data_IF_651718397458
#
_entry.id   IF_651718397458
#
_cell.length_a   1.000
_cell.length_b   1.000
_cell.length_c   1.000
_cell.angle_alpha   90.00
_cell.angle_beta   90.00
_cell.angle_gamma   90.00
#
_symmetry.space_group_name_H-M   'P 1'
#
loop_
_entity.id
_entity.type
_entity.pdbx_description
1 polymer ?
#
# COMPACT_ATOMS: atom_id res chain seq x y z
N UNK A 1 4.01 18.92 -1.20
CA UNK A 1 4.43 18.92 -0.11
C UNK A 1 4.05 17.07 -0.14
N UNK A 2 5.10 15.90 -0.11
CA UNK A 2 5.15 14.59 0.14
C UNK A 2 5.67 14.09 1.55
N UNK A 3 5.45 13.05 2.22
CA UNK A 3 5.71 12.49 3.20
C UNK A 3 4.97 13.47 4.52
N UNK A 4 3.56 13.60 4.53
CA UNK A 4 2.83 14.07 5.16
C UNK A 4 1.67 13.55 6.19
N UNK A 5 1.49 12.22 5.21
CA UNK A 5 0.61 11.28 5.86
C UNK A 5 0.98 11.34 7.25
N UNK A 6 -0.55 10.62 8.52
CA UNK A 6 -0.66 10.43 9.33
C UNK A 6 -1.82 9.70 9.93
N UNK A 7 -1.00 8.55 10.77
CA UNK A 7 -2.46 7.79 10.79
C UNK A 7 -1.82 6.23 10.87
N UNK A 8 -3.35 5.28 10.69
CA UNK A 8 -3.11 4.03 10.58
C UNK A 8 -3.74 3.26 9.55
N UNK A 9 -3.37 2.65 8.61
CA UNK A 9 -4.10 2.29 7.26
C UNK A 9 -4.39 0.89 7.67
N UNK A 10 -5.96 0.23 7.70
CA UNK A 10 -6.45 -1.39 7.43
C UNK A 10 -7.03 -1.81 6.60
N UNK A 11 -5.66 -2.43 5.95
CA UNK A 11 -5.95 -3.28 4.81
C UNK A 11 -6.90 -4.77 5.12
N UNK A 12 -8.11 -4.61 4.17
CA UNK A 12 -8.79 -5.26 4.63
C UNK A 12 -9.42 -5.84 3.22
N UNK A 13 -8.79 -5.73 1.74
CA UNK A 13 -9.33 -6.39 0.96
C UNK A 13 -8.11 -7.08 0.05
N UNK A 14 -6.57 -6.32 -0.25
CA UNK A 14 -5.74 -6.82 -0.81
C UNK A 14 -4.38 -6.19 -0.52
N UNK A 15 -3.23 -7.01 0.02
CA UNK A 15 -1.45 -6.36 0.00
C UNK A 15 -1.31 -6.85 -1.46
N UNK A 16 -0.86 -5.76 -1.87
CA UNK A 16 -0.23 -6.36 -3.41
C UNK A 16 0.95 -7.01 -3.11
N UNK A 17 1.26 -7.67 -4.20
CA UNK A 17 3.01 -8.08 -4.56
C UNK A 17 3.96 -8.02 -4.27
N UNK A 18 5.09 -7.99 -3.10
CA UNK A 18 6.04 -7.13 -2.87
C UNK A 18 7.25 -8.07 -3.74
N UNK A 19 7.52 -6.49 -4.30
CA UNK A 19 8.74 -6.66 -5.27
C UNK A 19 10.13 -5.56 -4.85
N UNK A 20 11.25 -5.52 -5.43
CA UNK A 20 12.27 -4.94 -5.19
C UNK A 20 13.30 -5.14 -6.39
N UNK A 21 13.13 -3.90 -7.02
CA UNK A 21 13.20 -4.23 -8.35
C UNK A 21 12.51 -4.87 -9.13
N UNK A 22 13.73 -5.71 -10.11
CA UNK A 22 12.62 -6.47 -10.79
C UNK A 22 12.36 -8.12 -9.95
N UNK A 23 12.88 -8.39 -8.62
CA UNK A 23 12.70 -9.13 -7.88
C UNK A 23 11.43 -9.39 -7.41
N UNK A 24 10.41 -10.68 -7.28
CA UNK A 24 9.81 -10.45 -6.46
C UNK A 24 10.23 -11.53 -4.83
N UNK A 25 9.87 -11.16 -3.95
CA UNK A 25 10.00 -11.28 -2.48
C UNK A 25 8.72 -11.91 -2.23
N UNK A 26 7.34 -11.68 -1.98
CA UNK A 26 6.45 -12.46 -1.76
C UNK A 26 5.25 -11.78 -2.94
N UNK A 27 3.94 -13.16 -3.41
CA UNK A 27 2.98 -12.74 -4.04
C UNK A 27 1.95 -12.22 -3.04
N UNK A 28 2.47 -12.24 -1.91
CA UNK A 28 1.16 -11.20 -0.75
C UNK A 28 -0.41 -11.92 -1.21
N UNK A 29 -1.34 -10.52 -1.32
CA UNK A 29 -2.46 -10.98 -2.10
C UNK A 29 -3.50 -10.64 -1.14
N UNK A 30 -4.69 -11.67 -0.77
CA UNK A 30 -6.28 -11.09 -0.24
C UNK A 30 -5.76 -10.84 1.47
N UNK A 31 -6.08 -10.30 1.77
CA UNK A 31 -6.43 -10.03 3.21
C UNK A 31 -7.48 -10.73 3.96
N UNK A 32 -7.50 -11.91 4.68
CA UNK A 32 -8.60 -12.05 5.16
C UNK A 32 -9.05 -11.33 6.41
N UNK A 33 -8.14 -11.10 7.36
CA UNK A 33 -8.21 -10.32 8.54
C UNK A 33 -7.40 -8.97 8.42
N UNK A 34 -7.66 -7.87 9.01
CA UNK A 34 -6.59 -6.61 8.54
C UNK A 34 -5.70 -6.63 8.69
N UNK A 35 -4.46 -6.15 7.69
CA UNK A 35 -3.16 -5.57 7.95
C UNK A 35 -3.14 -4.40 8.49
N UNK A 36 -2.75 -3.96 9.36
CA UNK A 36 -2.38 -2.68 10.14
C UNK A 36 -0.95 -2.10 9.46
N UNK A 37 -1.40 -0.99 8.76
CA UNK A 37 0.01 -0.05 8.52
C UNK A 37 0.16 1.11 9.13
N UNK A 38 0.67 1.25 10.50
CA UNK A 38 1.46 2.54 10.84
C UNK A 38 1.59 3.68 10.19
N UNK A 39 1.68 5.07 10.01
CA UNK A 39 1.74 6.48 9.08
C UNK A 39 2.06 7.03 9.99
N UNK A 40 3.99 7.76 10.53
CA UNK A 40 3.97 9.10 10.84
C UNK A 40 4.95 9.60 9.77
N UNK A 41 4.72 10.91 9.53
CA UNK A 41 5.70 11.72 9.06
C UNK A 41 5.90 10.89 7.10
N UNK A 42 4.23 10.17 7.07
CA UNK A 42 4.23 9.63 5.56
C UNK A 42 5.29 8.78 5.01
N UNK A 43 5.96 7.68 6.68
CA UNK A 43 6.60 7.18 6.78
C UNK A 43 5.85 6.05 6.97
N UNK A 44 5.66 4.66 6.66
CA UNK A 44 5.51 3.14 7.19
C UNK A 44 6.29 3.32 8.68
N UNK A 45 5.59 2.86 10.15
CA UNK A 45 6.05 2.81 11.28
C UNK A 45 6.38 1.69 12.19
N UNK A 46 5.47 0.79 11.25
CA UNK A 46 4.94 -0.66 11.61
C UNK A 46 3.76 -1.15 10.96
N UNK A 47 4.00 -2.62 10.88
CA UNK A 47 2.97 -3.95 10.19
C UNK A 47 2.70 -4.72 11.63
N UNK A 48 1.26 -4.96 11.65
CA UNK A 48 0.23 -5.56 12.87
C UNK A 48 -0.72 -6.33 11.81
N UNK A 49 -1.53 -6.91 12.93
CA UNK A 49 -2.90 -7.61 12.60
C UNK A 49 -3.06 -8.66 11.68
N UNK A 50 -2.17 -9.00 10.50
CA UNK A 50 -2.18 -9.75 9.33
C UNK A 50 -1.11 -10.68 9.68
N UNK A 51 -0.86 -11.79 9.15
CA UNK A 51 0.19 -12.73 8.91
C UNK A 51 1.51 -12.27 8.20
N UNK A 52 1.11 -11.50 7.25
CA UNK A 52 1.79 -10.73 6.40
C UNK A 52 2.82 -9.90 7.22
N UNK A 53 2.23 -9.42 8.36
CA UNK A 53 3.23 -8.13 9.16
C UNK A 53 4.49 -8.51 9.35
N UNK A 54 4.42 -9.67 9.45
CA UNK A 54 6.07 -10.48 9.72
C UNK A 54 6.99 -10.14 8.55
N UNK A 55 6.51 -10.44 7.32
CA UNK A 55 7.24 -10.20 6.47
C UNK A 55 7.83 -9.04 5.81
N UNK A 56 6.76 -8.47 5.80
CA UNK A 56 6.67 -6.74 5.50
C UNK A 56 7.26 -5.83 6.17
N UNK A 57 7.48 -6.15 7.67
CA UNK A 57 8.28 -5.45 8.80
C UNK A 57 9.83 -5.86 8.25
N UNK A 58 10.03 -6.99 8.01
CA UNK A 58 11.63 -7.61 8.26
C UNK A 58 11.72 -6.66 6.41
N UNK A 59 11.01 -6.74 5.61
CA UNK A 59 11.48 -6.41 4.19
C UNK A 59 11.85 -4.52 4.35
N UNK A 60 10.24 -4.01 4.54
CA UNK A 60 10.55 -2.56 4.86
C UNK A 60 11.70 -1.89 5.41
N UNK A 61 11.85 -2.30 6.30
CA UNK A 61 12.74 -1.89 7.73
C UNK A 61 14.48 -2.88 7.20
N UNK A 62 14.78 -3.40 6.32
CA UNK A 62 15.90 -3.75 5.93
C UNK A 62 16.56 -2.74 4.51
N UNK A 63 15.82 -2.01 4.23
CA UNK A 63 16.01 -0.93 3.13
C UNK A 63 15.45 -0.06 3.21
N UNK A 64 15.64 0.75 2.56
CA UNK A 64 16.24 2.67 2.59
C UNK A 64 14.42 3.43 2.79
N UNK A 65 14.83 4.06 3.40
CA UNK A 65 13.35 5.07 4.06
C UNK A 65 12.67 5.01 3.14
N UNK A 66 12.83 5.36 2.07
CA UNK A 66 12.07 6.04 0.73
C UNK A 66 11.17 5.01 0.33
N UNK A 67 11.61 4.00 0.30
CA UNK A 67 10.67 2.55 0.57
C UNK A 67 9.11 2.57 0.93
N UNK A 68 9.31 3.36 2.11
CA UNK A 68 8.46 3.43 3.23
C UNK A 68 7.46 5.02 3.06
N UNK A 69 8.05 5.55 2.52
CA UNK A 69 7.09 6.66 2.27
C UNK A 69 5.53 6.78 1.02
N UNK A 70 4.26 7.08 1.70
CA UNK A 70 3.42 6.41 1.29
C UNK A 70 3.36 7.72 -0.22
N UNK A 71 2.72 7.65 -1.33
CA UNK A 71 3.04 8.43 -2.04
C UNK A 71 1.93 8.48 -2.79
N UNK A 72 0.92 7.52 -2.70
CA UNK A 72 -0.31 7.35 -3.92
C UNK A 72 -1.82 7.39 -2.86
N UNK A 73 -2.78 8.28 -3.58
CA UNK A 73 -4.37 7.65 -2.92
C UNK A 73 -4.94 7.93 -4.41
N UNK A 74 -5.63 6.47 -4.37
CA UNK A 74 -6.50 6.61 -5.44
C UNK A 74 -7.83 5.45 -5.68
N UNK A 75 -8.78 5.86 -6.13
CA UNK A 75 -9.84 5.31 -5.91
C UNK A 75 -10.21 4.55 -7.38
N UNK A 76 -11.05 2.88 -6.81
CA UNK A 76 -11.61 2.42 -8.36
C UNK A 76 -12.94 2.76 -8.53
N UNK A 77 -13.18 2.80 -9.86
CA UNK A 77 -14.21 2.91 -10.91
C UNK A 77 -15.11 1.64 -11.68
N UNK A 78 -14.08 0.50 -11.27
CA UNK A 78 -14.51 -0.73 -12.45
C UNK A 78 -15.37 -1.24 -11.94
N UNK A 79 -16.36 -2.04 -12.15
CA UNK A 79 -17.48 -2.79 -11.44
C UNK A 79 -17.02 -4.28 -11.89
N UNK A 80 -16.21 -4.69 -10.73
CA UNK A 80 -15.43 -5.78 -10.57
C UNK A 80 -15.51 -6.36 -9.42
N UNK A 81 -14.98 -7.99 -9.58
CA UNK A 81 -14.75 -8.32 -8.05
C UNK A 81 -13.52 -9.13 -7.67
N UNK A 82 -13.14 -9.11 -6.43
CA UNK A 82 -11.98 -8.77 -5.51
C UNK A 82 -11.15 -10.29 -6.27
N UNK A 83 -10.25 -10.41 -6.91
CA UNK A 83 -9.12 -11.46 -7.20
C UNK A 83 -8.25 -11.41 -6.15
N UNK A 84 -7.49 -10.72 -5.39
CA UNK A 84 -6.03 -10.82 -4.73
C UNK A 84 -5.06 -10.22 -5.57
N UNK A 85 -4.91 -10.11 -6.75
CA UNK A 85 -4.30 -9.19 -7.83
C UNK A 85 -4.42 -7.91 -7.53
N UNK A 86 -3.23 -7.09 -7.43
CA UNK A 86 -3.41 -5.80 -7.03
C UNK A 86 -3.80 -4.68 -8.16
N UNK A 87 -3.20 -4.90 -8.97
CA UNK A 87 -3.81 -4.30 -10.97
C UNK A 87 -5.28 -4.34 -11.00
N UNK A 88 -5.44 -5.62 -10.58
CA UNK A 88 -6.92 -5.53 -10.11
C UNK A 88 -7.91 -4.84 -9.51
N UNK A 89 -7.83 -4.86 -8.26
CA UNK A 89 -8.32 -5.38 -6.73
C UNK A 89 -8.20 -3.46 -6.76
N UNK A 90 -7.17 -2.33 -7.12
CA UNK A 90 -6.99 -1.39 -7.15
C UNK A 90 -8.36 -0.70 -7.82
N UNK A 91 -8.50 -0.79 -8.78
CA UNK A 91 -9.56 -0.35 -10.02
C UNK A 91 -10.77 -0.51 -9.77
N UNK A 92 -11.08 -1.71 -8.44
CA UNK A 92 -12.58 -1.79 -8.32
C UNK A 92 -13.53 -0.91 -7.68
N UNK A 93 -14.70 -0.53 -8.12
CA UNK A 93 -15.45 0.34 -7.85
C UNK A 93 -15.60 0.61 -6.13
N UNK A 94 -15.94 1.29 -5.64
CA UNK A 94 -15.78 1.74 -3.92
C UNK A 94 -14.42 0.93 -3.02
N UNK A 95 -13.21 0.87 -3.73
CA UNK A 95 -12.18 0.36 -3.09
C UNK A 95 -11.72 1.67 -3.05
N UNK A 96 -10.61 1.81 -2.02
CA UNK A 96 -9.37 2.61 -2.14
C UNK A 96 -8.16 1.92 -2.13
N UNK A 97 -7.16 2.45 -2.69
CA UNK A 97 -5.53 1.97 -2.44
C UNK A 97 -4.66 3.18 -1.74
N UNK A 98 -3.49 2.80 -1.47
CA UNK A 98 -2.19 3.45 -1.50
C UNK A 98 -1.30 2.84 -1.79
N UNK A 99 -0.34 3.46 -2.51
CA UNK A 99 1.09 3.54 -2.67
C UNK A 99 1.81 3.61 -1.80
N UNK A 100 2.84 2.72 -2.07
CA UNK A 100 4.31 3.16 -1.05
C UNK A 100 5.84 2.57 -2.47
N UNK A 101 6.41 4.14 -1.69
CA UNK A 101 7.74 3.96 -2.32
C UNK A 101 7.50 4.83 -3.56
N UNK A 102 8.38 4.32 -5.11
CA UNK A 102 8.49 5.41 -6.01
C UNK A 102 7.51 6.03 -6.36
N UNK A 103 7.26 7.28 -6.80
CA UNK A 103 6.18 8.30 -7.63
C UNK A 103 6.61 9.25 -8.31
N UNK A 104 7.95 8.78 -9.14
CA UNK A 104 8.32 9.92 -10.22
C UNK A 104 7.41 9.75 -11.52
N UNK A 105 6.61 8.23 -11.83
CA UNK A 105 5.76 8.14 -12.67
C UNK A 105 4.58 9.25 -12.67
N UNK A 106 3.90 9.33 -11.27
CA UNK A 106 2.92 10.64 -10.74
C UNK A 106 3.38 11.57 -10.67
N UNK A 107 4.08 12.36 -10.91
CA UNK A 107 4.79 13.54 -10.61
C UNK A 107 5.71 13.55 -9.57
N UNK A 108 5.77 12.93 -8.20
CA UNK A 108 6.36 13.02 -7.31
C UNK A 108 8.23 12.78 -7.63
N UNK A 109 8.95 13.34 -6.38
CA UNK A 109 10.61 13.09 -6.21
C UNK A 109 10.91 11.96 -5.69
N UNK A 110 9.76 11.55 -4.93
CA UNK A 110 10.12 9.61 -4.11
C UNK A 110 11.10 8.88 -5.24
N UNK A 111 12.22 9.04 -5.14
CA UNK A 111 13.01 7.40 -6.08
C UNK A 111 12.60 6.48 -5.03
N UNK A 112 12.13 5.44 -5.91
CA UNK A 112 12.99 3.88 -5.11
C UNK A 112 12.35 2.92 -5.60
N UNK A 113 13.31 1.89 -5.36
CA UNK A 113 13.12 0.69 -6.32
C UNK A 113 12.11 0.06 -6.02
N UNK A 114 10.69 0.46 -5.54
CA UNK A 114 9.51 0.01 -5.25
C UNK A 114 8.37 0.59 -5.15
N UNK A 115 7.12 0.21 -6.19
CA UNK A 115 5.93 0.63 -5.78
C UNK A 115 5.22 -0.23 -5.76
N UNK A 116 4.90 -0.04 -4.45
CA UNK A 116 3.66 -1.26 -3.31
C UNK A 116 2.36 -0.88 -3.36
N UNK A 117 1.51 -1.28 -3.78
CA UNK A 117 -0.17 -0.73 -2.94
C UNK A 117 -0.58 -1.48 -2.46
N UNK A 118 -1.47 -1.16 -1.60
CA UNK A 118 -2.64 -2.06 -0.98
C UNK A 118 -4.37 -1.38 -1.37
N UNK A 119 -4.58 -2.17 -1.05
CA UNK A 119 -6.18 -1.83 -1.28
C UNK A 119 -7.65 -2.30 0.31
N UNK A 120 -8.36 -0.98 -0.18
CA UNK A 120 -9.17 -0.86 1.45
C UNK A 120 -10.47 -1.07 0.68
N UNK A 121 -11.46 -1.75 1.32
CA UNK A 121 -12.91 -1.94 0.38
C UNK A 121 -13.41 -0.97 1.21
N UNK A 122 -15.19 -0.26 0.72
CA UNK A 122 -15.45 0.78 1.49
C UNK A 122 -15.65 2.32 2.45
N UNK A 123 -14.66 2.57 2.05
CA UNK A 123 -14.07 3.70 2.66
C UNK A 123 -14.78 4.90 3.25
N UNK A 124 -14.97 5.48 4.02
CA UNK A 124 -15.61 6.80 3.74
C UNK A 124 -14.89 7.72 3.98
N UNK A 125 -14.98 8.44 3.13
CA UNK A 125 -14.42 9.82 2.93
C UNK A 125 -14.80 11.25 3.50
N UNK A 126 -13.78 12.06 3.76
CA UNK A 126 -14.15 13.66 4.31
C UNK A 126 -13.36 14.12 3.95
N UNK A 127 -13.67 15.31 2.77
CA UNK A 127 -12.80 16.14 2.59
C UNK A 127 -13.47 17.79 3.11
N UNK A 128 -12.19 17.79 3.61
CA UNK A 128 -12.33 19.69 4.64
C UNK A 128 -11.82 20.58 4.19
#
# INVERSE_FOLDING_TARGET
>A
MEGVGEGQIAVDLTAGELRYGPKQIDPLGRCQDPLLIDIRNGQIQGFSGHSFAKILTKEFFSWKENCRLIVELGFGLSNMTPTGLIGVDESILGTCHFGFGDNRFYGGNNEAPIHWDVVIQQPLWKIV
#
